data_IF_775024850601
#
_entry.id   IF_775024850601
#
_cell.length_a   1.000
_cell.length_b   1.000
_cell.length_c   1.000
_cell.angle_alpha   90.00
_cell.angle_beta   90.00
_cell.angle_gamma   90.00
#
_symmetry.space_group_name_H-M   'P 1'
#
loop_
_entity.id
_entity.type
_entity.pdbx_description
1 polymer ?
#
# COMPACT_ATOMS: atom_id res chain seq x y z
N UNK A 1 18.31 45.07 75.32
CA UNK A 1 17.43 44.34 74.38
C UNK A 1 17.41 43.57 73.22
N UNK A 2 17.73 42.82 72.85
CA UNK A 2 18.13 42.22 71.92
C UNK A 2 16.50 41.45 71.09
N UNK A 3 16.34 41.96 69.93
CA UNK A 3 14.60 40.83 69.43
C UNK A 3 15.46 39.84 68.64
N UNK A 4 15.11 38.58 69.02
CA UNK A 4 15.68 37.57 67.34
C UNK A 4 14.70 37.57 66.88
N UNK A 5 15.11 37.56 65.34
CA UNK A 5 14.05 37.83 64.20
C UNK A 5 14.33 36.20 63.71
N UNK A 6 13.72 34.53 63.60
CA UNK A 6 13.61 33.58 63.15
C UNK A 6 13.21 33.74 62.21
N UNK A 7 14.52 33.37 60.88
CA UNK A 7 14.10 33.42 59.31
C UNK A 7 13.42 31.50 59.30
N UNK A 8 12.34 31.49 58.76
CA UNK A 8 11.35 30.21 58.54
C UNK A 8 12.16 30.61 57.25
N UNK A 9 13.37 29.19 57.01
CA UNK A 9 13.53 28.70 55.67
C UNK A 9 12.35 27.92 55.15
N UNK A 10 11.41 28.20 53.91
CA UNK A 10 10.22 27.36 53.30
C UNK A 10 10.93 26.92 52.18
N UNK A 11 11.32 25.44 52.66
CA UNK A 11 12.05 24.67 51.56
C UNK A 11 10.81 24.31 50.62
N UNK A 12 10.17 24.90 49.39
CA UNK A 12 9.41 24.34 48.51
C UNK A 12 10.25 23.32 47.80
N UNK A 13 9.79 22.17 47.95
CA UNK A 13 10.00 20.73 47.45
C UNK A 13 9.26 20.58 46.31
N UNK A 14 9.62 21.17 45.15
CA UNK A 14 9.39 20.73 43.65
C UNK A 14 9.21 19.27 43.13
N UNK A 15 8.37 18.36 43.62
CA UNK A 15 7.80 17.56 42.70
C UNK A 15 7.73 17.33 41.16
N UNK A 16 8.91 17.05 40.64
CA UNK A 16 8.62 17.01 39.06
C UNK A 16 8.01 15.68 39.03
N UNK A 17 6.66 15.45 39.00
CA UNK A 17 6.39 14.50 37.99
C UNK A 17 6.75 14.62 36.63
N UNK A 18 7.82 13.51 36.50
CA UNK A 18 7.65 12.75 34.88
C UNK A 18 6.70 12.17 34.37
N UNK A 19 5.46 13.09 33.89
CA UNK A 19 4.51 11.80 32.74
C UNK A 19 5.93 11.37 32.23
N UNK A 20 5.50 10.29 32.02
CA UNK A 20 6.04 9.16 31.47
C UNK A 20 4.95 8.63 30.40
N UNK A 21 5.35 9.25 29.27
CA UNK A 21 3.91 9.32 28.12
C UNK A 21 4.76 8.00 27.23
N UNK A 22 3.81 6.88 28.18
CA UNK A 22 4.05 5.82 27.86
C UNK A 22 3.28 5.75 26.19
N UNK A 23 4.30 5.87 25.25
CA UNK A 23 3.50 5.92 23.69
C UNK A 23 2.75 3.78 23.98
N UNK A 24 1.51 3.94 24.46
CA UNK A 24 0.53 3.07 23.73
C UNK A 24 1.13 2.74 22.20
N UNK A 25 1.80 1.55 22.15
CA UNK A 25 1.51 1.08 20.30
C UNK A 25 -0.32 1.15 20.32
N UNK A 26 -0.83 2.23 19.95
CA UNK A 26 -1.74 2.43 19.31
C UNK A 26 -2.02 1.03 18.02
N UNK A 27 -3.00 0.04 18.22
CA UNK A 27 -2.65 -0.72 17.06
C UNK A 27 -3.17 0.44 15.87
N UNK A 28 -2.39 0.58 14.74
CA UNK A 28 -2.00 0.83 13.81
C UNK A 28 -2.83 0.53 12.74
N UNK A 29 -3.85 1.28 12.79
CA UNK A 29 -5.12 0.77 11.43
C UNK A 29 -4.65 1.40 10.23
N UNK A 30 -5.08 0.64 9.10
CA UNK A 30 -5.02 1.48 7.77
C UNK A 30 -5.33 2.59 7.53
N UNK A 31 -5.04 3.75 7.03
CA UNK A 31 -5.47 5.26 6.80
C UNK A 31 -6.87 4.82 6.04
N UNK A 32 -7.73 6.26 6.15
CA UNK A 32 -8.87 5.99 4.79
C UNK A 32 -7.71 5.90 3.62
N UNK A 33 -6.88 6.61 2.94
CA UNK A 33 -5.99 6.79 1.39
C UNK A 33 -6.07 5.13 1.85
N UNK A 34 -5.61 4.33 2.55
CA UNK A 34 -5.05 2.98 2.09
C UNK A 34 -6.03 2.46 2.14
N UNK A 35 -7.44 2.85 2.88
CA UNK A 35 -8.36 1.42 2.47
C UNK A 35 -9.02 1.69 1.43
N UNK A 36 -9.09 2.93 0.87
CA UNK A 36 -9.87 3.47 -0.75
C UNK A 36 -8.55 2.86 -1.66
N UNK A 37 -7.30 2.65 -1.71
CA UNK A 37 -6.50 2.02 -2.39
C UNK A 37 -6.85 0.36 -2.40
N UNK A 38 -7.22 0.21 -1.28
CA UNK A 38 -7.59 -1.64 -1.04
C UNK A 38 -8.82 -2.02 -2.08
N UNK A 39 -9.67 -0.72 -1.89
CA UNK A 39 -11.18 -0.61 -2.20
C UNK A 39 -10.66 -0.99 -4.24
N UNK A 40 -10.13 0.26 -5.06
CA UNK A 40 -10.39 0.62 -5.86
C UNK A 40 -9.45 -0.87 -6.19
N UNK A 41 -8.23 -1.29 -5.59
CA UNK A 41 -7.58 -2.29 -6.38
C UNK A 41 -8.13 -3.48 -6.67
N UNK A 42 -8.97 -3.90 -5.60
CA UNK A 42 -9.74 -5.07 -5.63
C UNK A 42 -10.43 -4.94 -6.49
N UNK A 43 -11.71 -4.31 -6.56
CA UNK A 43 -13.05 -4.09 -7.61
C UNK A 43 -12.28 -3.69 -8.94
N UNK A 44 -11.35 -3.20 -9.38
CA UNK A 44 -10.68 -3.05 -10.55
C UNK A 44 -10.11 -4.85 -10.91
N UNK A 45 -9.38 -5.26 -10.22
CA UNK A 45 -9.29 -6.41 -10.35
C UNK A 45 -9.87 -7.41 -10.71
N UNK A 46 -11.40 -7.89 -10.10
CA UNK A 46 -12.42 -8.53 -10.39
C UNK A 46 -13.09 -8.02 -11.37
N UNK A 47 -12.79 -6.33 -11.65
CA UNK A 47 -13.56 -5.85 -12.97
C UNK A 47 -14.71 -5.55 -13.08
N UNK A 48 -15.46 -4.98 -12.00
CA UNK A 48 -16.56 -4.72 -11.22
C UNK A 48 -16.97 -3.26 -11.35
N UNK A 49 -17.34 -2.82 -12.59
CA UNK A 49 -16.89 -1.39 -13.16
C UNK A 49 -18.36 -0.30 -12.02
N UNK A 50 -19.38 -1.29 -11.90
CA UNK A 50 -20.47 -0.44 -11.30
C UNK A 50 -19.50 -0.02 -9.73
N UNK A 51 -19.19 -1.01 -8.59
CA UNK A 51 -18.60 -1.19 -8.07
C UNK A 51 -17.53 -0.15 -7.81
N UNK A 52 -16.60 -0.01 -8.60
CA UNK A 52 -15.50 0.49 -9.31
C UNK A 52 -15.82 2.23 -9.13
N UNK A 53 -16.93 2.66 -9.68
CA UNK A 53 -17.53 4.17 -9.58
C UNK A 53 -17.62 4.96 -8.32
N UNK A 54 -17.70 4.01 -7.26
CA UNK A 54 -18.35 3.87 -5.97
C UNK A 54 -17.10 4.22 -5.08
N UNK A 55 -15.93 3.14 -5.82
CA UNK A 55 -14.73 3.35 -5.20
C UNK A 55 -13.87 4.56 -5.21
N UNK A 56 -14.03 4.98 -6.74
CA UNK A 56 -13.26 6.31 -7.12
C UNK A 56 -14.07 7.35 -5.99
N UNK A 57 -15.21 7.23 -6.24
CA UNK A 57 -15.67 8.58 -5.54
C UNK A 57 -15.62 8.70 -4.26
N UNK A 58 -15.61 7.74 -3.13
CA UNK A 58 -15.13 7.50 -2.14
C UNK A 58 -13.39 7.37 -1.63
N UNK A 59 -12.34 7.37 -2.99
CA UNK A 59 -11.36 7.19 -2.78
C UNK A 59 -10.99 8.97 -2.90
N UNK A 60 -11.37 9.69 -3.65
CA UNK A 60 -11.32 11.31 -3.68
C UNK A 60 -11.85 11.76 -2.32
N UNK A 61 -12.93 11.53 -1.84
CA UNK A 61 -13.38 11.94 -0.67
C UNK A 61 -13.00 11.36 0.45
N UNK A 62 -11.85 10.23 0.10
CA UNK A 62 -11.21 10.16 1.63
C UNK A 62 -9.66 10.91 1.17
N UNK A 63 -9.03 11.55 0.67
CA UNK A 63 -8.36 12.46 -0.09
C UNK A 63 -7.27 12.03 -0.91
N UNK A 64 -7.45 10.98 -1.63
CA UNK A 64 -6.51 10.63 -2.41
C UNK A 64 -6.72 12.07 -3.85
N UNK A 65 -5.80 12.11 -4.50
CA UNK A 65 -5.11 12.87 -5.45
C UNK A 65 -5.99 12.06 -6.35
N UNK A 66 -5.96 13.08 -7.60
CA UNK A 66 -6.21 12.59 -9.04
C UNK A 66 -4.92 11.50 -9.46
N UNK A 67 -3.82 12.51 -9.41
CA UNK A 67 -2.28 11.81 -10.16
C UNK A 67 -2.23 10.02 -9.07
N UNK A 68 -2.28 10.18 -7.76
CA UNK A 68 -2.64 8.50 -7.05
C UNK A 68 -3.50 8.00 -7.52
N UNK A 69 -5.04 8.32 -8.07
CA UNK A 69 -5.42 7.19 -8.44
C UNK A 69 -5.47 6.93 -10.07
N UNK A 70 -4.92 7.76 -10.79
CA UNK A 70 -4.08 6.99 -11.73
C UNK A 70 -3.27 6.10 -11.72
N UNK A 71 -2.00 6.10 -10.81
CA UNK A 71 -0.98 5.83 -10.66
C UNK A 71 -1.45 4.01 -9.97
N UNK A 72 -2.49 4.28 -9.24
CA UNK A 72 -3.51 2.63 -8.42
C UNK A 72 -3.91 2.25 -9.78
N UNK A 73 -4.50 2.84 -10.78
CA UNK A 73 -5.25 1.99 -11.85
C UNK A 73 -3.74 1.88 -12.93
N UNK A 74 -3.02 2.64 -12.98
CA UNK A 74 -1.52 2.14 -13.65
C UNK A 74 -1.24 0.97 -13.17
N UNK A 75 -1.10 0.71 -12.09
CA UNK A 75 -0.04 -0.66 -11.36
C UNK A 75 -1.12 -1.35 -11.52
N UNK A 76 -2.70 -1.49 -11.47
CA UNK A 76 -3.28 -2.90 -11.76
C UNK A 76 -3.08 -3.35 -12.95
N UNK A 77 -2.21 -2.31 -14.18
CA UNK A 77 -1.97 -3.25 -15.49
C UNK A 77 -0.77 -4.30 -15.27
N UNK A 78 0.06 -4.33 -14.34
CA UNK A 78 1.33 -5.15 -13.94
C UNK A 78 0.59 -6.59 -13.17
N UNK A 79 -0.50 -6.72 -12.86
CA UNK A 79 -1.30 -7.92 -11.98
C UNK A 79 -2.60 -8.48 -12.87
N UNK A 80 -3.32 -7.57 -13.26
CA UNK A 80 -4.69 -7.79 -13.80
C UNK A 80 -4.57 -7.63 -15.55
N UNK A 81 -3.50 -6.96 -16.08
CA UNK A 81 -3.40 -6.11 -17.91
C UNK A 81 -4.16 -5.52 -17.95
N UNK A 82 -3.78 -4.96 -19.52
CA UNK A 82 -4.56 -3.28 -20.17
C UNK A 82 -5.84 -3.09 -19.53
N UNK A 83 -6.82 -4.37 -19.75
CA UNK A 83 -7.88 -4.42 -20.21
C UNK A 83 -8.44 -3.61 -18.82
N UNK A 84 -8.50 -4.10 -18.09
CA UNK A 84 -8.32 -4.15 -16.65
C UNK A 84 -8.27 -2.43 -16.24
N UNK A 85 -7.05 -2.05 -16.34
CA UNK A 85 -5.99 -0.75 -15.92
C UNK A 85 -7.03 0.39 -16.66
N UNK A 86 -6.74 0.15 -18.31
CA UNK A 86 -7.92 0.76 -19.44
C UNK A 86 -9.27 1.33 -18.88
N UNK A 87 -9.93 0.02 -18.72
CA UNK A 87 -11.24 0.09 -18.28
C UNK A 87 -11.57 1.09 -16.93
N UNK A 88 -10.42 0.74 -15.64
CA UNK A 88 -10.14 1.47 -14.96
C UNK A 88 -10.10 2.77 -14.88
N UNK A 89 -9.43 3.48 -16.08
CA UNK A 89 -9.27 4.57 -15.92
C UNK A 89 -10.29 5.13 -16.69
N UNK A 90 -11.13 5.06 -17.82
CA UNK A 90 -12.05 5.12 -18.24
C UNK A 90 -13.25 5.48 -17.65
N UNK A 91 -13.29 4.75 -16.60
CA UNK A 91 -14.27 4.78 -15.71
C UNK A 91 -14.13 6.00 -14.80
N UNK A 92 -12.27 6.09 -14.15
CA UNK A 92 -12.04 7.09 -13.43
C UNK A 92 -12.12 8.41 -14.04
N UNK A 93 -11.93 8.59 -15.52
CA UNK A 93 -12.41 9.88 -16.39
C UNK A 93 -14.01 10.36 -16.37
N UNK A 94 -14.90 9.54 -16.50
CA UNK A 94 -16.30 9.52 -16.33
C UNK A 94 -16.65 10.31 -14.45
N UNK A 95 -15.95 9.69 -13.74
CA UNK A 95 -16.07 10.26 -12.18
C UNK A 95 -15.77 11.67 -12.59
N UNK A 96 -14.77 12.00 -13.01
CA UNK A 96 -14.19 13.31 -12.51
C UNK A 96 -15.10 14.50 -13.23
N UNK A 97 -15.46 14.20 -14.87
CA UNK A 97 -16.20 14.79 -15.21
C UNK A 97 -17.80 14.78 -14.65
N UNK A 98 -18.27 14.01 -13.60
CA UNK A 98 -19.81 14.21 -12.98
C UNK A 98 -19.47 14.45 -11.49
N UNK A 99 -17.79 14.90 -11.33
CA UNK A 99 -18.09 15.68 -9.79
C UNK A 99 -17.81 16.89 -9.78
N UNK A 100 -17.01 17.29 -11.32
CA UNK A 100 -16.72 18.62 -11.45
C UNK A 100 -17.97 19.31 -12.06
N UNK A 101 -19.02 18.72 -13.02
CA UNK A 101 -20.56 19.23 -13.41
C UNK A 101 -21.23 19.07 -12.35
N UNK A 102 -20.76 18.92 -10.92
CA UNK A 102 -21.30 18.96 -9.61
C UNK A 102 -20.64 20.20 -8.58
N UNK A 103 -19.28 20.78 -9.74
CA UNK A 103 -18.79 21.64 -8.77
C UNK A 103 -17.62 21.37 -7.53
N UNK A 104 -17.38 19.82 -7.53
CA UNK A 104 -16.26 19.82 -6.87
C UNK A 104 -15.16 19.90 -7.78
N UNK A 105 -14.12 20.31 -6.84
CA UNK A 105 -12.84 20.33 -7.21
C UNK A 105 -12.19 19.87 -6.44
N UNK A 106 -11.64 18.70 -7.56
CA UNK A 106 -10.79 17.47 -6.69
C UNK A 106 -9.08 17.81 -6.93
N UNK A 107 -8.27 17.46 -5.96
CA UNK A 107 -6.64 17.70 -6.25
C UNK A 107 -6.17 16.84 -7.31
N UNK A 108 -5.15 17.75 -7.90
CA UNK A 108 -4.52 16.73 -9.19
C UNK A 108 -3.15 16.16 -8.46
N UNK A 109 -2.66 16.51 -7.42
CA UNK A 109 -1.51 15.37 -6.57
C UNK A 109 0.07 16.03 -7.30
N UNK A 110 0.91 15.77 -6.99
CA UNK A 110 2.08 15.45 -7.65
C UNK A 110 2.07 14.65 -8.86
N UNK A 111 2.86 15.00 -9.93
CA UNK A 111 3.26 13.56 -10.59
C UNK A 111 4.73 13.15 -10.40
N UNK A 112 4.87 12.01 -10.27
CA UNK A 112 6.18 11.22 -10.55
C UNK A 112 6.94 11.72 -10.55
N UNK A 113 8.34 11.78 -10.02
CA UNK A 113 9.50 12.45 -10.10
C UNK A 113 10.18 12.00 -11.49
N UNK A 114 11.02 12.75 -12.43
CA UNK A 114 11.37 11.94 -13.58
C UNK A 114 12.54 10.71 -12.71
N UNK A 115 13.12 9.96 -13.09
CA UNK A 115 13.99 8.72 -12.88
C UNK A 115 15.21 9.42 -13.56
N UNK A 116 16.67 10.00 -13.01
CA UNK A 116 17.51 10.77 -13.17
C UNK A 116 18.84 9.70 -13.74
N UNK A 117 18.91 8.24 -12.92
CA UNK A 117 19.55 7.08 -12.69
C UNK A 117 19.52 6.33 -14.39
N UNK A 118 21.14 6.25 -14.82
CA UNK A 118 21.48 6.33 -15.63
C UNK A 118 21.42 4.29 -15.98
N UNK A 119 21.47 4.24 -15.06
CA UNK A 119 21.75 2.09 -14.96
C UNK A 119 20.76 1.56 -15.86
N UNK A 120 21.29 0.31 -15.77
CA UNK A 120 20.13 -0.67 -16.66
C UNK A 120 18.69 -0.28 -15.66
N UNK A 121 17.54 -0.41 -16.55
CA UNK A 121 16.13 -0.44 -16.04
C UNK A 121 16.40 -2.06 -15.73
N UNK A 122 17.29 -3.14 -16.17
CA UNK A 122 17.25 -4.70 -15.31
C UNK A 122 18.07 -4.23 -13.77
N UNK A 123 19.12 -3.58 -14.09
CA UNK A 123 19.51 -3.57 -12.43
C UNK A 123 18.44 -2.33 -11.55
N UNK A 124 18.26 -1.47 -11.75
CA UNK A 124 17.64 -0.56 -10.95
C UNK A 124 16.42 -1.10 -10.93
N UNK A 125 15.76 -2.20 -11.20
CA UNK A 125 14.57 -2.93 -10.99
C UNK A 125 15.16 -4.00 -10.14
N UNK A 126 15.90 -4.96 -10.19
CA UNK A 126 16.76 -5.67 -9.31
C UNK A 126 17.05 -4.86 -8.10
N UNK A 127 17.18 -3.85 -7.64
CA UNK A 127 18.04 -3.12 -6.55
C UNK A 127 15.87 -3.23 -5.98
N UNK A 128 15.44 -2.63 -6.48
CA UNK A 128 14.42 -1.90 -6.13
C UNK A 128 13.59 -3.40 -5.77
N UNK A 129 13.79 -4.56 -6.40
CA UNK A 129 12.95 -6.03 -5.57
C UNK A 129 14.04 -6.62 -4.49
N UNK A 130 15.28 -6.47 -4.26
CA UNK A 130 16.10 -6.63 -2.91
C UNK A 130 15.56 -5.54 -1.81
N UNK A 131 15.47 -4.33 -2.23
CA UNK A 131 14.72 -3.66 -1.18
C UNK A 131 13.42 -3.87 -0.81
N UNK A 132 12.51 -4.48 -1.64
CA UNK A 132 10.89 -4.59 -1.05
C UNK A 132 11.74 -6.01 -0.43
N UNK A 133 12.28 -6.47 -0.79
CA UNK A 133 12.17 -8.56 -0.16
C UNK A 133 12.76 -7.98 0.70
N UNK A 134 14.13 -7.51 1.52
CA UNK A 134 15.42 -7.78 2.01
C UNK A 134 16.30 -9.00 1.65
N UNK A 135 16.27 -9.21 0.61
CA UNK A 135 16.92 -10.36 0.44
C UNK A 135 18.02 -10.18 -1.44
N UNK A 136 19.19 -10.24 -1.08
CA UNK A 136 20.08 -9.76 -2.31
C UNK A 136 19.75 -11.13 -3.33
N UNK A 137 19.87 -10.62 -4.56
CA UNK A 137 19.39 -11.55 -5.59
C UNK A 137 20.90 -12.82 -5.97
N UNK A 138 21.03 -13.26 -5.35
CA UNK A 138 22.73 -14.09 -5.74
C UNK A 138 22.61 -15.60 -6.05
N UNK A 139 23.56 -15.72 -6.96
CA UNK A 139 23.75 -17.49 -7.64
C UNK A 139 22.82 -17.71 -8.73
N UNK A 140 22.71 -18.57 -9.06
CA UNK A 140 21.55 -18.95 -10.32
C UNK A 140 19.84 -18.88 -10.14
N UNK A 141 19.46 -18.55 -11.30
CA UNK A 141 18.25 -18.14 -11.73
C UNK A 141 17.33 -19.78 -11.41
N UNK A 142 16.33 -19.91 -10.51
CA UNK A 142 15.69 -20.87 -10.43
C UNK A 142 14.34 -20.78 -10.29
N UNK A 143 13.42 -21.97 -10.21
CA UNK A 143 11.82 -21.61 -10.71
C UNK A 143 11.38 -21.43 -11.76
N UNK A 144 10.71 -20.27 -11.89
CA UNK A 144 10.28 -19.71 -13.30
C UNK A 144 11.61 -19.06 -13.95
N UNK A 145 12.23 -18.30 -13.56
CA UNK A 145 13.00 -17.10 -14.01
C UNK A 145 14.23 -18.41 -14.40
N UNK A 146 14.63 -19.31 -14.34
CA UNK A 146 15.34 -20.18 -15.23
C UNK A 146 14.43 -21.13 -16.05
N UNK A 147 13.53 -21.30 -15.97
CA UNK A 147 12.60 -21.75 -16.60
C UNK A 147 11.69 -20.94 -18.29
N UNK A 148 11.79 -19.99 -18.35
CA UNK A 148 11.50 -18.84 -18.94
C UNK A 148 12.08 -17.47 -18.79
N UNK A 149 13.36 -17.21 -18.80
CA UNK A 149 14.11 -15.70 -18.22
C UNK A 149 14.08 -14.91 -18.62
N UNK A 150 13.00 -14.84 -19.92
CA UNK A 150 12.63 -13.28 -20.50
C UNK A 150 11.20 -12.80 -19.43
N UNK A 151 10.48 -13.63 -19.02
CA UNK A 151 9.37 -13.43 -17.87
C UNK A 151 10.23 -12.29 -16.91
N UNK A 152 11.69 -12.85 -16.14
CA UNK A 152 12.43 -12.33 -15.30
C UNK A 152 12.99 -10.85 -15.70
N UNK A 153 13.06 -10.83 -16.92
CA UNK A 153 13.48 -9.83 -17.45
C UNK A 153 12.69 -8.33 -17.28
N UNK A 154 11.61 -8.78 -17.57
CA UNK A 154 10.06 -8.38 -17.66
C UNK A 154 9.49 -7.85 -16.38
N UNK A 155 10.02 -8.66 -15.33
CA UNK A 155 9.28 -8.64 -14.19
C UNK A 155 10.59 -7.04 -13.91
N UNK A 156 11.78 -7.10 -13.79
CA UNK A 156 12.68 -6.14 -13.55
C UNK A 156 12.88 -4.79 -14.26
N UNK A 157 12.60 -5.06 -15.34
CA UNK A 157 12.53 -3.67 -16.14
C UNK A 157 11.15 -3.24 -16.16
N UNK A 158 10.07 -3.88 -16.50
CA UNK A 158 8.68 -3.41 -16.63
C UNK A 158 8.06 -3.09 -14.97
N UNK A 159 7.96 -4.54 -14.32
CA UNK A 159 7.38 -4.06 -13.03
C UNK A 159 8.21 -3.28 -12.14
N UNK A 160 9.74 -3.42 -11.79
CA UNK A 160 9.99 -3.04 -10.75
C UNK A 160 10.34 -2.04 -11.20
N UNK A 161 11.49 -1.16 -11.86
CA UNK A 161 12.16 0.18 -12.72
C UNK A 161 11.06 0.83 -13.33
N UNK A 162 9.96 0.58 -14.04
CA UNK A 162 9.12 1.21 -14.71
C UNK A 162 7.77 1.81 -14.12
N UNK A 163 7.43 0.83 -12.71
CA UNK A 163 6.21 1.11 -11.76
C UNK A 163 6.64 1.30 -10.47
N UNK A 164 7.71 0.30 -9.89
CA UNK A 164 7.67 0.70 -8.56
C UNK A 164 8.61 1.68 -8.09
N UNK A 165 9.96 2.24 -8.93
CA UNK A 165 10.55 3.25 -8.84
C UNK A 165 9.56 4.58 -8.88
N UNK A 166 8.32 4.92 -9.29
CA UNK A 166 7.85 6.05 -9.33
C UNK A 166 7.34 6.66 -8.12
N UNK A 167 7.18 7.90 -7.62
CA UNK A 167 7.22 7.98 -6.42
C UNK A 167 5.82 8.70 -5.74
N UNK A 168 4.87 8.51 -7.02
CA UNK A 168 3.49 8.62 -6.70
C UNK A 168 2.48 8.10 -5.37
N UNK A 169 2.93 7.09 -5.14
CA UNK A 169 2.36 5.75 -4.19
C UNK A 169 3.92 5.79 -3.62
N UNK A 170 3.64 5.42 -2.33
CA UNK A 170 4.88 4.74 -0.88
C UNK A 170 4.97 3.46 -1.14
N UNK A 171 5.83 2.28 -1.00
CA UNK A 171 5.68 0.84 -1.11
C UNK A 171 5.04 -0.01 -0.69
N UNK A 172 4.59 0.51 0.79
CA UNK A 172 3.38 -0.15 1.64
C UNK A 172 2.17 0.24 0.82
N UNK A 173 2.09 1.56 0.03
CA UNK A 173 0.69 1.72 -0.98
C UNK A 173 0.80 0.44 -1.84
N UNK A 174 1.70 0.31 -2.57
CA UNK A 174 2.07 -0.19 -3.58
C UNK A 174 1.86 -1.88 -3.06
N UNK A 175 2.18 -2.35 -2.50
CA UNK A 175 2.03 -3.70 -1.60
C UNK A 175 0.77 -3.85 -1.48
N UNK A 176 -0.16 -2.82 -0.77
CA UNK A 176 -1.53 -2.92 -0.36
C UNK A 176 -2.14 -3.18 -1.42
N UNK A 177 -1.53 -2.35 -2.56
CA UNK A 177 -2.51 -2.38 -4.10
C UNK A 177 -2.48 -3.73 -4.77
N UNK A 178 -0.98 -4.31 -4.53
CA UNK A 178 -0.60 -5.81 -4.95
C UNK A 178 -1.48 -6.72 -4.68
N UNK A 179 -1.74 -7.10 -3.33
CA UNK A 179 -2.64 -7.74 -2.57
C UNK A 179 -3.80 -7.89 -2.89
N UNK A 180 -4.69 -6.35 -2.65
CA UNK A 180 -6.11 -6.47 -3.17
C UNK A 180 -6.31 -6.54 -4.78
N UNK A 181 -5.49 -5.88 -5.88
CA UNK A 181 -5.58 -6.89 -7.16
C UNK A 181 -5.57 -8.48 -7.24
N UNK A 182 -4.31 -8.66 -6.84
CA UNK A 182 -4.16 -10.30 -6.27
C UNK A 182 -5.72 -10.84 -5.87
N UNK A 183 -6.19 -10.70 -4.68
CA UNK A 183 -7.20 -10.95 -4.01
C UNK A 183 -8.75 -10.71 -5.16
N UNK A 184 -8.53 -9.53 -6.04
CA UNK A 184 -9.51 -9.82 -7.17
C UNK A 184 -9.66 -10.76 -8.41
N UNK A 185 -8.24 -11.00 -8.62
CA UNK A 185 -8.11 -12.10 -9.77
C UNK A 185 -8.35 -13.02 -9.69
N UNK A 186 -7.72 -14.04 -8.33
CA UNK A 186 -8.24 -15.17 -7.83
C UNK A 186 -7.15 -16.32 -8.21
N UNK A 187 -7.00 -17.61 -7.84
CA UNK A 187 -6.47 -18.43 -8.22
C UNK A 187 -4.95 -18.24 -8.41
N UNK A 188 -4.10 -17.26 -7.72
CA UNK A 188 -2.94 -16.80 -7.58
C UNK A 188 -2.56 -16.42 -6.08
N UNK A 189 -2.75 -17.18 -5.26
CA UNK A 189 -2.70 -17.36 -4.05
C UNK A 189 -0.96 -17.40 -3.71
N UNK A 190 0.12 -18.68 -4.01
CA UNK A 190 1.09 -18.21 -3.84
C UNK A 190 1.92 -16.99 -4.21
N UNK A 191 1.52 -16.05 -4.88
CA UNK A 191 2.17 -14.68 -5.42
C UNK A 191 1.08 -13.86 -4.19
N UNK A 192 0.16 -13.85 -4.16
CA UNK A 192 -0.73 -13.36 -2.84
C UNK A 192 -0.11 -13.60 -1.35
N UNK A 193 0.67 -14.33 -1.34
CA UNK A 193 1.44 -15.36 -0.13
C UNK A 193 2.44 -14.38 -0.24
N UNK A 194 3.41 -14.43 -1.40
CA UNK A 194 4.59 -13.72 -1.60
C UNK A 194 4.91 -12.00 -1.07
N UNK A 195 3.43 -11.73 -1.27
CA UNK A 195 3.39 -10.15 -1.66
C UNK A 195 2.91 -9.77 0.11
N UNK A 196 1.94 -10.78 0.99
CA UNK A 196 1.89 -10.46 2.10
C UNK A 196 3.12 -10.37 3.19
N UNK A 197 4.19 -11.46 2.68
CA UNK A 197 5.62 -11.26 2.83
C UNK A 197 6.15 -9.78 2.75
N UNK A 198 6.08 -9.62 1.58
CA UNK A 198 6.49 -8.05 0.93
C UNK A 198 6.15 -6.62 2.34
N UNK A 199 4.26 -6.45 2.27
CA UNK A 199 3.84 -5.90 2.72
C UNK A 199 4.39 -6.07 4.11
N UNK A 200 5.05 -7.34 4.85
CA UNK A 200 5.43 -7.29 6.53
C UNK A 200 6.50 -6.59 6.60
N UNK A 201 7.59 -6.77 5.47
CA UNK A 201 8.82 -6.13 5.01
C UNK A 201 8.63 -4.97 5.13
N UNK A 202 7.66 -4.17 4.14
CA UNK A 202 8.01 -2.75 3.86
C UNK A 202 7.60 -1.66 4.82
N UNK A 203 6.93 -2.62 6.24
CA UNK A 203 6.77 -2.35 7.69
C UNK A 203 5.33 -2.24 7.74
N UNK A 204 4.06 -2.68 6.55
CA UNK A 204 2.67 -3.16 7.26
C UNK A 204 3.13 -3.67 8.42
N UNK A 205 1.98 -3.47 9.18
CA UNK A 205 1.92 -4.37 10.74
C UNK A 205 0.62 -5.70 10.66
N UNK A 206 0.90 -6.93 11.50
CA UNK A 206 -0.23 -7.95 11.09
C UNK A 206 -1.50 -7.28 10.85
N UNK A 207 -1.61 -6.43 12.21
CA UNK A 207 -2.65 -5.71 12.46
C UNK A 207 -3.44 -4.82 11.67
N UNK A 208 -2.89 -4.25 10.28
CA UNK A 208 -3.25 -3.68 9.21
C UNK A 208 -3.63 -4.65 8.12
N UNK A 209 -2.80 -6.07 8.28
CA UNK A 209 -3.26 -6.96 7.36
C UNK A 209 -4.76 -7.55 7.52
N UNK A 210 -5.02 -7.72 8.77
CA UNK A 210 -6.00 -8.32 9.66
C UNK A 210 -7.30 -7.18 9.30
N UNK A 211 -6.97 -6.07 9.32
CA UNK A 211 -8.22 -5.22 8.60
C UNK A 211 -8.36 -5.07 7.10
N UNK A 212 -7.42 -5.20 6.55
CA UNK A 212 -7.13 -5.11 5.27
C UNK A 212 -8.68 -6.43 4.31
N UNK A 213 -8.16 -7.24 5.35
CA UNK A 213 -9.17 -8.66 4.79
C UNK A 213 -10.68 -8.26 4.87
N UNK A 214 -10.83 -7.09 6.00
CA UNK A 214 -12.25 -6.85 6.13
C UNK A 214 -12.37 -5.47 5.03
N UNK A 215 -11.72 -5.04 4.82
CA UNK A 215 -11.87 -3.99 3.23
C UNK A 215 -12.27 -5.16 1.97
N UNK A 216 -11.74 -6.04 1.47
CA UNK A 216 -11.93 -6.84 0.32
C UNK A 216 -12.92 -7.74 0.30
N UNK A 217 -13.65 -7.90 1.78
CA UNK A 217 -14.91 -8.69 2.49
C UNK A 217 -16.07 -7.88 2.09
N UNK A 218 -15.75 -6.25 2.40
CA UNK A 218 -16.85 -5.57 2.06
C UNK A 218 -16.67 -5.19 0.96
N UNK A 219 -15.55 -4.30 -0.29
CA UNK A 219 -15.32 -4.57 -1.64
C UNK A 219 -15.91 -5.85 -2.33
N UNK A 220 -15.24 -6.66 -2.46
CA UNK A 220 -15.78 -7.96 -3.49
C UNK A 220 -16.13 -9.43 -2.85
N UNK A 221 -16.10 -9.29 -1.54
CA UNK A 221 -16.92 -10.48 -0.73
C UNK A 221 -16.15 -11.14 -0.13
N UNK A 222 -17.11 -12.14 0.78
CA UNK A 222 -16.56 -12.98 1.86
C UNK A 222 -15.70 -14.04 1.39
N UNK A 223 -15.97 -14.50 0.09
CA UNK A 223 -15.37 -15.74 -0.41
C UNK A 223 -13.73 -15.41 -0.73
N UNK A 224 -13.71 -13.98 -1.26
CA UNK A 224 -12.52 -13.49 -1.70
C UNK A 224 -11.54 -12.85 -0.29
N UNK A 225 -12.08 -12.87 0.60
CA UNK A 225 -11.62 -12.59 1.99
C UNK A 225 -11.36 -13.60 2.64
N UNK A 226 -12.02 -14.30 2.69
CA UNK A 226 -11.79 -15.94 3.38
C UNK A 226 -10.73 -16.54 2.86
N UNK A 227 -10.48 -16.66 1.22
CA UNK A 227 -9.20 -17.32 0.76
C UNK A 227 -7.95 -16.75 1.08
N UNK A 228 -8.23 -15.07 0.86
CA UNK A 228 -7.18 -14.40 1.66
C UNK A 228 -6.53 -14.56 2.85
N UNK A 229 -7.88 -14.26 3.84
CA UNK A 229 -7.45 -14.87 4.94
C UNK A 229 -6.65 -16.21 5.73
N UNK A 230 -6.79 -17.48 4.59
CA UNK A 230 -6.10 -18.41 4.61
C UNK A 230 -4.89 -17.90 4.54
N UNK A 231 -4.79 -17.54 3.69
CA UNK A 231 -2.81 -17.54 2.88
C UNK A 231 -2.24 -15.88 3.85
N UNK A 232 -2.62 -15.24 4.57
CA UNK A 232 -2.47 -14.10 5.67
C UNK A 232 -2.15 -15.18 7.00
N UNK A 233 -3.14 -15.90 7.20
CA UNK A 233 -2.51 -16.86 8.14
C UNK A 233 -1.42 -17.71 8.07
N UNK A 234 -1.27 -18.28 7.35
CA UNK A 234 0.11 -19.08 6.43
C UNK A 234 1.56 -18.30 7.34
N UNK A 235 1.18 -17.40 6.18
CA UNK A 235 2.09 -15.78 6.48
C UNK A 235 2.88 -15.53 7.62
N UNK A 236 1.54 -15.37 8.83
CA UNK A 236 1.74 -15.28 10.14
C UNK A 236 2.17 -16.01 11.09
N UNK A 237 1.75 -17.03 10.75
CA UNK A 237 2.40 -18.56 11.20
C UNK A 237 3.71 -18.85 11.23
N UNK A 238 4.54 -18.69 9.84
CA UNK A 238 5.86 -18.58 9.65
C UNK A 238 6.62 -18.11 9.93
N UNK A 239 6.15 -16.59 10.66
CA UNK A 239 7.21 -15.75 11.34
C UNK A 239 7.28 -16.14 13.18
N UNK A 240 6.59 -16.86 13.32
CA UNK A 240 6.30 -16.70 14.59
C UNK A 240 7.83 -18.08 14.97
#
# INVERSE_FOLDING_TARGET
MVKFLKLLFFIMTIIFTATVNGQTNGIQNLSKKQRAIVGIGSVTGKGDLTKLTTQLNAGLDAGLTINQIKEVLMHVYAYAGFPRSLRGLQTFMAVLEERKAKGIEDIMGPEATPIVDDGSKYDRGKAILEKLSGVEETGPKTGYAAFAPTIEVFLKEHLFADIFERDVLTYQERELLTVSVLCGVGGVEPMLRSHFNLCLHVGLQPEQLQEFIGVIGQAIGEKEAASAQIVLDEVLKSKK
#
